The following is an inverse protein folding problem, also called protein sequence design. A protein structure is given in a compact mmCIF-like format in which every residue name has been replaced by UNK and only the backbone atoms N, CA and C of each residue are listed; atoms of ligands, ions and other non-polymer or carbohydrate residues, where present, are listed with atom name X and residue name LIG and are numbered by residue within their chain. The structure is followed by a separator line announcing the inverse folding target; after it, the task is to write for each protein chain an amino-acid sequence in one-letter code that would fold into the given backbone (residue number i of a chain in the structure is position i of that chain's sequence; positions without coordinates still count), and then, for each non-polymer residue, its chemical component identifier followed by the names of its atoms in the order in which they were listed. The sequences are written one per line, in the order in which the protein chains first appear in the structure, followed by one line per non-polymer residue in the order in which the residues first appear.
data_IF_796018585721
#
_entry.id   IF_796018585721
#
_cell.length_a   1.000
_cell.length_b   1.000
_cell.length_c   1.000
_cell.angle_alpha   90.00
_cell.angle_beta   90.00
_cell.angle_gamma   90.00
#
_symmetry.space_group_name_H-M   'P 1'
#
loop_
_entity.id
_entity.type
_entity.pdbx_description
1 polymer ?
#
# COMPACT_ATOMS: atom_id res chain seq x y z
N UNK A 1 -27.97 -30.09 -3.32
CA UNK A 1 -26.62 -29.48 -2.63
C UNK A 1 -26.04 -28.87 -3.24
N UNK A 2 -25.46 -27.85 -4.06
CA UNK A 2 -24.56 -27.40 -5.17
C UNK A 2 -23.70 -26.18 -4.39
N UNK A 3 -22.23 -26.96 -3.62
CA UNK A 3 -21.17 -26.37 -3.42
C UNK A 3 -21.27 -25.41 -3.76
N UNK A 4 -20.42 -24.10 -3.54
CA UNK A 4 -20.37 -22.90 -3.53
C UNK A 4 -18.94 -22.94 -4.44
N UNK A 5 -18.50 -22.52 -5.19
CA UNK A 5 -17.87 -21.71 -6.37
C UNK A 5 -17.29 -19.96 -5.99
N UNK A 6 -17.09 -19.94 -5.05
CA UNK A 6 -16.74 -18.45 -4.63
C UNK A 6 -15.88 -17.95 -5.94
N UNK A 7 -15.57 -17.35 -6.75
CA UNK A 7 -14.55 -16.52 -8.01
C UNK A 7 -14.06 -16.06 -7.09
N UNK A 8 -12.58 -17.05 -6.71
CA UNK A 8 -11.49 -16.02 -6.46
C UNK A 8 -11.06 -14.63 -7.59
N UNK A 9 -11.37 -13.38 -7.89
CA UNK A 9 -10.64 -12.85 -8.70
C UNK A 9 -9.67 -12.90 -8.23
N UNK A 10 -8.38 -13.69 -9.67
CA UNK A 10 -7.06 -12.90 -9.83
C UNK A 10 -6.96 -11.61 -10.28
N UNK A 11 -6.97 -10.70 -9.52
CA UNK A 11 -6.56 -9.57 -9.77
C UNK A 11 -5.51 -9.14 -10.67
N UNK A 12 -6.34 -8.98 -12.28
CA UNK A 12 -5.47 -8.32 -13.13
C UNK A 12 -4.61 -6.74 -12.89
N UNK A 13 -3.00 -6.63 -12.92
CA UNK A 13 -2.65 -5.61 -12.59
C UNK A 13 -2.78 -4.28 -13.30
N UNK A 14 -4.38 -4.23 -13.56
CA UNK A 14 -5.13 -3.46 -15.00
C UNK A 14 -6.09 -2.62 -14.62
N UNK A 15 -6.68 -2.29 -13.56
CA UNK A 15 -7.88 -1.47 -12.81
C UNK A 15 -8.64 -1.54 -12.11
N UNK A 16 -7.61 -0.86 -10.61
CA UNK A 16 -8.34 -0.58 -9.44
C UNK A 16 -9.99 -0.51 -9.56
N UNK A 17 -10.82 -0.69 -9.13
CA UNK A 17 -12.59 -0.24 -9.24
C UNK A 17 -12.63 1.45 -8.56
N UNK A 18 -13.30 2.43 -9.60
CA UNK A 18 -13.52 3.24 -8.87
C UNK A 18 -13.52 4.00 -7.76
N UNK A 19 -12.90 4.54 -7.07
CA UNK A 19 -13.27 4.82 -5.51
C UNK A 19 -12.39 4.15 -4.74
N UNK A 20 -11.65 2.87 -5.40
CA UNK A 20 -10.75 1.76 -4.55
C UNK A 20 -9.44 3.43 -4.19
N UNK A 21 -9.47 2.81 -2.65
CA UNK A 21 -8.30 3.91 -2.17
C UNK A 21 -7.09 2.91 -1.47
N UNK A 22 -6.40 3.20 -0.68
CA UNK A 22 -4.94 3.07 0.50
C UNK A 22 -5.64 3.40 1.83
N UNK A 23 -6.58 2.28 2.46
CA UNK A 23 -6.53 3.06 3.91
C UNK A 23 -6.02 2.20 4.49
N UNK A 24 -5.07 2.01 4.78
CA UNK A 24 -4.48 1.13 5.87
C UNK A 24 -4.42 1.34 7.02
N UNK A 25 -5.01 0.57 8.00
CA UNK A 25 -4.70 0.09 9.34
C UNK A 25 -3.30 0.17 9.58
N UNK A 26 -3.37 0.78 11.19
CA UNK A 26 -2.16 1.02 11.70
C UNK A 26 -1.11 -0.13 11.77
N UNK A 27 -2.04 -1.89 11.66
CA UNK A 27 -1.17 -2.56 12.16
C UNK A 27 -0.74 -2.69 10.69
N UNK A 28 -1.55 -2.82 9.96
CA UNK A 28 -0.86 -3.24 7.97
C UNK A 28 0.00 -1.85 7.68
N UNK A 29 -0.16 -0.85 8.05
CA UNK A 29 1.34 0.01 7.65
C UNK A 29 2.38 -0.56 8.31
N UNK A 30 2.39 -0.75 9.77
CA UNK A 30 3.82 -1.80 10.61
C UNK A 30 3.99 -2.74 9.44
N UNK A 31 2.96 -3.89 9.56
CA UNK A 31 3.44 -5.22 9.32
C UNK A 31 3.44 -5.68 7.72
N UNK A 32 2.91 -4.57 6.84
CA UNK A 32 3.09 -5.32 5.20
C UNK A 32 3.75 -4.12 4.75
N UNK A 33 4.25 -2.71 5.33
CA UNK A 33 4.92 -1.57 4.41
C UNK A 33 6.21 -1.40 5.02
N UNK A 34 5.95 -1.07 6.61
CA UNK A 34 7.60 -0.57 7.27
C UNK A 34 8.13 -1.89 7.34
N UNK A 35 7.81 -3.07 7.98
CA UNK A 35 8.69 -4.19 7.92
C UNK A 35 8.85 -5.19 6.98
N UNK A 36 7.98 -4.87 5.80
CA UNK A 36 8.71 -5.20 4.59
C UNK A 36 10.01 -4.62 4.14
N UNK A 37 9.67 -3.56 3.88
CA UNK A 37 11.01 -2.43 3.60
C UNK A 37 12.32 -2.79 4.52
N UNK A 38 11.98 -2.68 5.78
CA UNK A 38 13.15 -3.15 6.53
C UNK A 38 13.88 -4.52 6.28
N UNK A 39 12.87 -5.29 6.18
CA UNK A 39 13.43 -7.04 5.55
C UNK A 39 13.75 -7.21 4.32
N UNK A 40 13.61 -6.35 3.40
CA UNK A 40 13.90 -6.37 2.45
C UNK A 40 12.62 -7.20 1.26
N UNK A 41 11.55 -7.32 1.90
CA UNK A 41 10.27 -8.28 0.80
C UNK A 41 9.34 -7.58 0.29
N UNK A 42 8.46 -8.24 -0.27
CA UNK A 42 7.92 -7.34 -1.05
C UNK A 42 6.88 -6.36 -0.27
N UNK A 43 6.74 -5.31 -1.05
CA UNK A 43 6.20 -4.37 -0.06
C UNK A 43 5.02 -4.08 -1.27
N UNK A 44 3.40 -3.89 -0.92
CA UNK A 44 2.30 -3.85 -1.63
C UNK A 44 2.23 -2.72 -2.26
N UNK A 45 1.80 -2.35 -3.49
CA UNK A 45 2.01 -0.96 -4.62
C UNK A 45 3.24 -0.50 -3.83
N UNK A 46 4.62 -0.95 -3.90
CA UNK A 46 5.81 -0.31 -3.35
C UNK A 46 5.64 0.90 -4.58
N UNK A 47 5.77 0.89 -6.01
CA UNK A 47 5.57 2.03 -7.23
C UNK A 47 4.44 3.53 -6.63
N UNK A 48 3.64 3.18 -5.70
CA UNK A 48 3.02 4.20 -5.26
C UNK A 48 3.44 4.65 -3.93
N UNK A 49 4.52 4.11 -3.32
CA UNK A 49 4.85 5.03 -2.25
C UNK A 49 6.62 4.93 -2.59
N UNK A 50 6.87 6.43 -2.32
CA UNK A 50 7.88 7.01 -2.85
C UNK A 50 8.78 7.27 -1.74
N UNK A 51 10.14 7.13 -1.69
CA UNK A 51 11.31 7.31 -0.79
C UNK A 51 11.64 8.97 -0.66
N UNK A 52 11.11 9.70 0.48
CA UNK A 52 11.69 11.42 0.57
C UNK A 52 12.11 11.34 2.08
N UNK A 53 12.99 12.45 2.24
CA UNK A 53 13.66 12.70 3.41
C UNK A 53 12.91 13.83 4.02
N UNK A 54 12.12 13.01 5.44
CA UNK A 54 11.34 13.45 5.97
C UNK A 54 12.06 15.11 6.28
N UNK A 55 13.04 15.16 6.83
CA UNK A 55 13.25 16.35 7.45
C UNK A 55 13.37 17.57 6.57
N UNK A 56 13.90 17.48 5.37
CA UNK A 56 14.00 18.29 4.37
C UNK A 56 12.50 18.74 3.19
N UNK A 57 11.69 17.53 3.71
CA UNK A 57 10.34 17.88 3.00
C UNK A 57 9.10 18.50 4.23
N UNK A 58 9.58 18.40 5.39
CA UNK A 58 8.88 19.00 6.33
C UNK A 58 9.25 20.26 6.90
N UNK A 59 10.45 20.61 6.17
CA UNK A 59 11.08 21.81 6.44
C UNK A 59 10.64 22.81 5.86
N UNK A 60 10.24 22.31 3.85
CA UNK A 60 10.00 23.24 2.99
C UNK A 60 8.11 23.68 3.27
N UNK A 61 7.53 23.06 3.86
CA UNK A 61 6.56 23.25 3.88
C UNK A 61 6.29 24.29 5.10
N UNK A 62 6.72 24.43 6.27
CA UNK A 62 6.70 25.36 7.02
C UNK A 62 7.44 26.05 6.85
N UNK A 63 7.91 27.05 5.73
CA UNK A 63 8.57 27.94 5.42
C UNK A 63 7.67 28.87 4.76
N UNK A 64 6.41 28.90 4.86
CA UNK A 64 5.38 29.78 4.39
C UNK A 64 4.81 30.72 5.47
#
# INVERSE_FOLDING_TARGET
MEAEHGQETMMSSGQLPVGFRLMPTDKELVTHYLMNKVFDRPVPAAEAIQDIDATQFYSTIRRI
#
